data_IF_056648456491
#
_entry.id   IF_056648456491
#
_cell.length_a   1.000
_cell.length_b   1.000
_cell.length_c   1.000
_cell.angle_alpha   90.00
_cell.angle_beta   90.00
_cell.angle_gamma   90.00
#
_symmetry.space_group_name_H-M   'P 1'
#
loop_
_entity.id
_entity.type
_entity.pdbx_description
1 polymer ?
#
# COMPACT_ATOMS: atom_id res chain seq x y z
N UNK A 1 14.97 1.56 -3.80
CA UNK A 1 13.83 1.22 -4.14
C UNK A 1 13.08 1.86 -3.18
N UNK A 2 12.32 2.41 -3.02
CA UNK A 2 11.69 3.04 -2.33
C UNK A 2 10.07 2.87 -2.65
N UNK A 3 8.85 3.16 -1.69
CA UNK A 3 7.68 2.64 -2.26
C UNK A 3 7.31 4.59 -2.05
N UNK A 4 7.07 5.22 -2.95
CA UNK A 4 6.91 6.94 -3.02
C UNK A 4 5.99 7.49 -3.20
N UNK A 5 5.09 7.70 -2.74
CA UNK A 5 3.53 8.86 -3.29
C UNK A 5 3.65 10.24 -3.18
N UNK A 6 3.34 10.57 -4.79
CA UNK A 6 3.19 12.39 -4.65
C UNK A 6 2.36 12.79 -5.46
N UNK A 7 1.58 14.02 -4.74
CA UNK A 7 0.15 14.78 -5.64
C UNK A 7 0.52 15.21 -7.12
N UNK A 8 -0.33 15.01 -7.71
CA UNK A 8 -0.06 15.48 -9.06
C UNK A 8 1.00 15.23 -10.13
N UNK A 9 0.94 13.46 -10.11
CA UNK A 9 1.92 13.16 -11.25
C UNK A 9 0.80 12.52 -11.89
N UNK A 10 1.12 12.95 -13.26
CA UNK A 10 0.11 12.44 -14.31
C UNK A 10 1.11 12.73 -15.81
N UNK A 11 1.01 11.49 -16.57
CA UNK A 11 1.90 11.75 -18.30
C UNK A 11 0.71 10.41 -18.46
N UNK A 12 0.87 10.64 -19.92
CA UNK A 12 0.02 9.95 -20.63
C UNK A 12 0.70 8.68 -21.74
N UNK A 13 0.13 7.27 -21.86
CA UNK A 13 1.08 6.64 -22.63
C UNK A 13 0.13 6.17 -23.54
N UNK A 14 0.72 5.72 -25.23
CA UNK A 14 0.20 4.83 -25.89
C UNK A 14 0.62 3.59 -26.01
N UNK A 15 1.10 2.83 -24.97
CA UNK A 15 2.24 1.70 -24.83
C UNK A 15 0.98 0.52 -25.06
N UNK A 16 0.91 -0.43 -25.60
CA UNK A 16 -0.79 -1.79 -26.13
C UNK A 16 0.26 -2.73 -25.48
N UNK A 17 -1.01 -3.48 -25.00
CA UNK A 17 -0.22 -5.56 -24.53
C UNK A 17 -0.22 -5.20 -22.85
N UNK A 18 0.81 -5.72 -22.52
CA UNK A 18 0.75 -6.43 -20.94
C UNK A 18 2.08 -5.64 -20.71
N UNK A 19 2.96 -5.11 -21.68
CA UNK A 19 3.90 -4.35 -21.02
C UNK A 19 4.00 -3.21 -20.42
N UNK A 20 5.61 -3.15 -20.16
CA UNK A 20 6.17 -1.76 -19.32
C UNK A 20 5.61 -0.76 -19.88
N UNK A 21 4.88 0.21 -19.52
CA UNK A 21 4.67 1.64 -20.27
C UNK A 21 5.70 2.77 -20.63
N UNK A 22 5.83 2.83 -21.78
CA UNK A 22 6.60 4.11 -22.33
C UNK A 22 5.47 5.39 -21.98
N UNK A 23 6.16 6.24 -21.15
CA UNK A 23 5.77 7.47 -20.66
C UNK A 23 5.68 8.49 -21.72
N UNK A 24 5.01 9.76 -22.00
CA UNK A 24 5.30 10.26 -23.34
C UNK A 24 5.33 12.39 -22.42
N UNK A 25 5.40 11.90 -21.05
CA UNK A 25 5.68 13.36 -20.46
C UNK A 25 4.33 13.84 -19.74
N UNK A 26 4.55 14.58 -19.02
CA UNK A 26 3.62 15.26 -17.88
C UNK A 26 2.33 15.88 -18.81
N UNK A 27 1.32 15.67 -18.55
CA UNK A 27 -0.14 16.51 -18.54
C UNK A 27 0.42 17.91 -18.13
N UNK A 28 -0.23 19.04 -18.90
CA UNK A 28 -0.32 20.31 -18.48
C UNK A 28 -0.96 20.43 -16.70
N UNK A 29 0.07 21.46 -16.06
CA UNK A 29 0.08 21.28 -14.61
C UNK A 29 -0.15 20.10 -13.51
N UNK A 30 0.70 18.79 -14.18
CA UNK A 30 1.03 18.22 -13.61
C UNK A 30 2.69 17.93 -13.50
N UNK A 31 3.09 17.16 -12.70
CA UNK A 31 4.54 16.89 -12.66
C UNK A 31 4.48 15.28 -13.46
N UNK A 32 5.96 14.95 -14.13
CA UNK A 32 6.31 13.60 -14.80
C UNK A 32 6.38 12.43 -13.59
N UNK A 33 6.02 11.59 -13.85
CA UNK A 33 6.87 10.27 -12.85
C UNK A 33 8.55 10.36 -12.44
N UNK A 34 9.61 10.92 -13.15
CA UNK A 34 10.50 10.62 -12.82
C UNK A 34 10.68 11.78 -12.04
N UNK A 35 9.82 12.94 -12.06
CA UNK A 35 9.95 14.32 -11.57
C UNK A 35 9.33 13.96 -9.63
N UNK A 36 8.62 13.63 -10.01
CA UNK A 36 7.53 13.31 -8.68
C UNK A 36 7.93 12.02 -7.97
N UNK A 37 7.88 11.16 -8.67
CA UNK A 37 8.11 9.96 -7.76
C UNK A 37 9.98 9.58 -7.69
N UNK A 38 10.75 9.61 -8.79
CA UNK A 38 11.79 9.51 -8.91
C UNK A 38 12.29 8.35 -9.46
N UNK A 39 13.51 8.52 -10.12
CA UNK A 39 13.94 6.77 -11.23
C UNK A 39 14.14 5.99 -10.16
N UNK A 40 13.86 4.50 -10.70
CA UNK A 40 14.14 3.13 -9.73
C UNK A 40 13.40 3.22 -8.36
N UNK A 41 11.96 3.99 -8.27
CA UNK A 41 11.33 4.24 -6.82
C UNK A 41 9.80 3.21 -7.96
N UNK A 42 9.60 2.59 -7.03
CA UNK A 42 8.13 2.21 -6.52
C UNK A 42 6.50 3.02 -6.28
N UNK A 43 5.77 3.07 -6.89
CA UNK A 43 4.59 4.03 -6.77
C UNK A 43 2.97 2.67 -7.12
N UNK A 44 2.14 3.43 -6.49
CA UNK A 44 1.09 2.92 -7.02
C UNK A 44 0.33 3.75 -8.28
N UNK A 45 0.36 3.25 -9.10
CA UNK A 45 -0.45 4.01 -10.74
C UNK A 45 -2.05 3.34 -10.72
N UNK A 46 -2.53 4.28 -11.27
CA UNK A 46 -3.67 4.02 -12.13
C UNK A 46 -3.26 4.10 -13.50
N UNK A 47 -3.65 3.64 -14.36
CA UNK A 47 -4.10 3.09 -15.92
C UNK A 47 -5.67 3.70 -16.37
N UNK A 48 -5.72 4.15 -17.29
CA UNK A 48 -7.21 4.41 -17.62
C UNK A 48 -7.04 4.80 -19.30
N UNK A 49 -7.76 3.82 -19.98
CA UNK A 49 -7.99 3.50 -21.58
C UNK A 49 -9.46 3.79 -21.79
N UNK A 50 -9.59 5.57 -21.48
CA UNK A 50 -11.08 5.61 -21.83
C UNK A 50 -11.67 6.09 -22.74
N UNK A 51 -11.19 5.61 -24.22
CA UNK A 51 -11.24 4.77 -25.47
C UNK A 51 -12.60 3.36 -25.10
N UNK A 52 -11.84 2.95 -24.95
CA UNK A 52 -12.29 1.16 -24.45
C UNK A 52 -12.46 0.75 -23.11
N UNK A 53 -12.84 1.80 -22.14
CA UNK A 53 -13.08 1.43 -20.97
C UNK A 53 -12.29 0.15 -20.04
N UNK A 54 -10.87 0.37 -20.49
CA UNK A 54 -10.12 -0.54 -20.08
C UNK A 54 -8.96 0.47 -18.85
N UNK A 55 -8.90 -0.24 -17.58
CA UNK A 55 -8.26 0.55 -16.24
C UNK A 55 -7.49 -0.54 -15.54
N UNK A 56 -6.54 -0.47 -14.80
CA UNK A 56 -5.77 -0.38 -14.12
C UNK A 56 -4.99 -0.05 -12.88
N UNK A 57 -5.35 -0.54 -11.77
CA UNK A 57 -4.39 0.22 -10.12
C UNK A 57 -3.92 -1.04 -10.07
N UNK A 58 -2.40 -0.54 -9.76
CA UNK A 58 -1.59 -1.11 -9.63
C UNK A 58 -0.27 -0.82 -8.91
N UNK A 59 1.05 -1.55 -8.50
CA UNK A 59 2.38 -0.48 -8.20
C UNK A 59 3.36 -1.43 -9.08
N UNK A 60 3.88 -0.15 -10.08
CA UNK A 60 4.81 -0.24 -10.65
C UNK A 60 6.04 0.46 -10.33
N UNK A 61 7.44 0.16 -10.94
CA UNK A 61 8.94 0.37 -11.46
C UNK A 61 8.72 2.40 -11.90
N UNK A 62 9.53 3.14 -11.48
CA UNK A 62 9.59 4.28 -12.45
C UNK A 62 11.05 4.35 -13.00
N UNK A 63 11.37 3.78 -14.31
CA UNK A 63 12.83 4.37 -14.81
C UNK A 63 13.00 5.67 -15.42
N UNK A 64 13.99 6.22 -15.21
CA UNK A 64 14.26 7.78 -16.23
C UNK A 64 15.15 6.98 -17.24
N UNK A 65 14.84 7.11 -18.74
CA UNK A 65 14.95 6.81 -20.05
C UNK A 65 14.36 7.55 -21.00
N UNK A 66 14.58 6.79 -22.25
CA UNK A 66 14.21 7.71 -23.08
C UNK A 66 13.37 6.90 -23.99
N UNK A 67 12.39 7.26 -23.86
CA UNK A 67 10.83 7.18 -23.35
C UNK A 67 11.72 6.71 -22.02
N UNK A 68 10.69 7.67 -20.86
CA UNK A 68 10.86 7.53 -19.50
C UNK A 68 9.37 6.64 -19.59
N UNK A 69 10.06 5.16 -18.53
CA UNK A 69 9.07 4.37 -18.38
C UNK A 69 8.22 3.93 -17.01
N UNK A 70 7.20 3.25 -16.94
CA UNK A 70 6.71 2.21 -15.57
C UNK A 70 6.28 0.64 -16.12
N UNK A 71 6.88 0.38 -15.29
CA UNK A 71 6.70 -1.26 -14.97
C UNK A 71 4.64 -1.21 -14.46
N UNK A 72 4.74 -2.74 -14.66
CA UNK A 72 3.37 -2.75 -14.09
C UNK A 72 3.95 -4.36 -12.93
N UNK A 73 4.46 -4.22 -12.22
CA UNK A 73 5.03 -5.17 -10.66
C UNK A 73 4.14 -6.24 -10.38
N UNK A 74 3.11 -5.33 -10.23
CA UNK A 74 1.65 -6.20 -9.39
C UNK A 74 0.38 -5.32 -9.71
N UNK A 75 -0.62 -5.95 -10.05
CA UNK A 75 -1.83 -5.78 -10.59
C UNK A 75 -2.55 -6.25 -8.92
N UNK A 76 -3.62 -4.61 -8.85
CA UNK A 76 -4.48 -4.43 -7.36
C UNK A 76 -6.12 -5.03 -7.88
N UNK A 77 -6.19 -4.28 -8.89
CA UNK A 77 -7.50 -4.42 -9.14
C UNK A 77 -7.33 -3.82 -11.05
N UNK A 78 -8.59 -4.45 -11.26
CA UNK A 78 -8.13 -4.03 -12.96
C UNK A 78 -9.82 -5.04 -13.25
N UNK A 79 -9.98 -4.05 -14.67
CA UNK A 79 -10.94 -4.32 -15.71
C UNK A 79 -11.19 -5.71 -16.19
N UNK A 80 -9.80 -6.25 -15.56
CA UNK A 80 -9.86 -7.84 -16.26
C UNK A 80 -9.83 -8.65 -14.62
N UNK A 81 -10.47 -8.29 -14.61
CA UNK A 81 -11.07 -9.41 -12.58
C UNK A 81 -9.45 -9.70 -11.96
N UNK A 82 -9.08 -8.41 -11.81
CA UNK A 82 -7.86 -8.50 -10.92
C UNK A 82 -7.03 -8.78 -11.84
N UNK A 83 -6.79 -9.38 -12.76
CA UNK A 83 -5.80 -9.79 -13.88
C UNK A 83 -4.97 -8.56 -14.55
N UNK A 84 -3.82 -8.57 -14.93
CA UNK A 84 -2.77 -7.47 -16.19
C UNK A 84 -3.78 -7.55 -17.02
N UNK A 85 -4.04 -6.08 -17.64
CA UNK A 85 -5.01 -5.99 -18.73
C UNK A 85 -3.65 -5.49 -20.10
N UNK A 86 -4.44 -6.11 -21.12
CA UNK A 86 -3.58 -6.28 -22.58
C UNK A 86 -4.27 -5.12 -22.69
N UNK A 87 -3.66 -3.91 -22.69
CA UNK A 87 -4.29 -2.80 -23.36
C UNK A 87 -4.37 -2.66 -24.97
N UNK A 88 -5.64 -2.00 -25.43
CA UNK A 88 -5.45 -2.21 -26.38
C UNK A 88 -5.33 -0.38 -27.07
N UNK A 89 -5.25 -0.07 -28.39
CA UNK A 89 -4.67 1.32 -28.68
C UNK A 89 -5.07 2.32 -28.45
N UNK A 90 -4.83 3.59 -28.12
CA UNK A 90 -5.53 4.30 -27.51
C UNK A 90 -4.49 5.27 -26.41
N UNK A 91 -4.64 6.58 -26.58
CA UNK A 91 -4.00 7.40 -25.11
C UNK A 91 -4.56 6.60 -23.56
N UNK A 92 -3.88 6.45 -23.15
CA UNK A 92 -3.85 6.31 -21.50
C UNK A 92 -3.67 7.45 -20.89
N UNK A 93 -4.34 8.03 -19.96
CA UNK A 93 -3.76 8.55 -18.49
C UNK A 93 -2.97 7.51 -18.00
N UNK A 94 -1.83 7.93 -17.19
CA UNK A 94 -1.28 7.22 -15.91
C UNK A 94 -0.89 8.02 -14.78
N UNK A 95 -1.38 7.58 -14.16
CA UNK A 95 -1.28 8.73 -12.64
C UNK A 95 -0.95 7.96 -11.29
N UNK A 96 -0.15 8.61 -10.74
CA UNK A 96 -0.17 8.09 -9.65
C UNK A 96 -1.13 8.32 -8.69
N UNK A 97 -1.93 7.73 -7.55
CA UNK A 97 -2.67 7.37 -6.43
C UNK A 97 -2.36 6.84 -5.44
N UNK A 98 -3.46 6.49 -4.60
CA UNK A 98 -3.34 6.07 -3.27
C UNK A 98 -4.60 4.95 -3.50
N UNK A 99 -4.74 3.56 -3.63
CA UNK A 99 -5.59 2.46 -3.93
C UNK A 99 -6.55 2.50 -2.72
N UNK A 100 -7.66 2.53 -2.44
CA UNK A 100 -9.12 2.66 -1.56
C UNK A 100 -8.85 1.31 -0.68
N UNK A 101 -8.40 0.41 -1.61
CA UNK A 101 -7.78 -0.76 -0.75
C UNK A 101 -6.63 -1.06 0.14
N UNK A 102 -5.73 -0.20 -0.03
CA UNK A 102 -4.64 0.47 0.82
C UNK A 102 -5.17 1.81 2.00
N UNK A 103 -5.94 1.77 2.21
CA UNK A 103 -6.70 3.06 3.35
C UNK A 103 -6.96 2.18 4.69
N UNK A 104 -6.36 3.52 5.92
CA UNK A 104 -6.96 2.08 6.96
C UNK A 104 -8.13 2.15 7.49
N UNK A 105 -8.90 2.52 6.60
CA UNK A 105 -11.15 2.04 6.47
C UNK A 105 -11.00 1.23 6.19
N UNK A 106 -10.03 0.38 4.85
CA UNK A 106 -10.57 -0.81 4.68
C UNK A 106 -10.17 -1.91 5.73
N UNK A 107 -8.74 -1.34 6.79
CA UNK A 107 -7.94 -2.41 7.21
C UNK A 107 -8.57 -2.56 8.42
N UNK A 108 -9.20 -1.29 8.98
CA UNK A 108 -9.89 -1.27 10.79
C UNK A 108 -11.30 -1.42 10.18
N UNK A 109 -11.84 -2.98 10.87
CA UNK A 109 -12.87 -2.94 10.37
C UNK A 109 -14.04 -3.09 11.63
N UNK A 110 -13.42 -3.11 12.42
CA UNK A 110 -13.81 -3.33 14.35
C UNK A 110 -13.71 -2.40 15.24
N UNK A 111 -14.53 -1.18 16.02
CA UNK A 111 -14.24 -0.41 17.26
C UNK A 111 -13.36 -1.53 17.93
N UNK A 112 -11.87 -0.67 18.25
CA UNK A 112 -10.64 -1.63 18.97
C UNK A 112 -9.84 -1.76 18.18
N UNK A 113 -9.87 -2.25 17.11
CA UNK A 113 -9.07 -2.54 16.35
C UNK A 113 -7.29 -1.69 16.45
N UNK A 114 -6.56 -2.30 16.26
CA UNK A 114 -4.96 -1.48 16.55
C UNK A 114 -4.55 -2.01 14.90
N UNK A 115 -4.11 -0.55 14.12
CA UNK A 115 -3.13 -0.87 12.96
C UNK A 115 -1.73 -1.29 13.18
N UNK A 116 -0.91 -2.14 12.58
CA UNK A 116 0.45 -2.24 12.89
C UNK A 116 1.50 -2.58 11.93
N UNK A 117 2.77 -2.75 11.66
CA UNK A 117 3.61 -3.31 10.91
C UNK A 117 4.02 -4.81 10.66
N UNK A 118 3.21 -5.70 9.89
CA UNK A 118 3.48 -6.48 10.05
C UNK A 118 4.94 -6.81 9.38
N UNK A 119 5.31 -6.56 8.58
CA UNK A 119 6.69 -6.33 8.14
C UNK A 119 6.95 -4.69 7.53
N UNK A 120 8.22 -4.24 7.25
CA UNK A 120 8.18 -3.15 6.50
C UNK A 120 7.29 -2.89 5.28
N UNK A 121 6.63 -1.40 5.96
CA UNK A 121 5.76 -0.99 4.51
C UNK A 121 4.37 -1.61 4.66
N UNK A 122 4.18 -2.41 5.57
CA UNK A 122 3.09 -3.64 5.30
C UNK A 122 1.83 -3.30 6.44
N UNK A 123 0.95 -2.54 6.04
CA UNK A 123 0.11 -2.41 7.13
C UNK A 123 -0.48 -4.10 7.69
N UNK A 124 -1.11 -4.11 8.84
CA UNK A 124 -1.29 -5.03 9.26
C UNK A 124 -2.77 -4.91 10.81
N UNK A 125 -3.72 -5.63 10.45
CA UNK A 125 -5.24 -5.61 11.35
C UNK A 125 -4.51 -6.15 12.76
N UNK A 126 -4.65 -6.03 13.55
CA UNK A 126 -4.63 -6.75 15.19
C UNK A 126 -6.29 -6.24 15.50
N UNK A 127 -6.73 -7.38 14.86
CA UNK A 127 -8.68 -7.98 16.14
C UNK A 127 -8.23 -7.47 16.96
N UNK A 128 -9.64 -6.35 17.92
CA UNK A 128 -9.50 -6.19 19.23
C UNK A 128 -9.46 -7.04 20.12
N UNK A 129 -8.94 -6.84 21.09
CA UNK A 129 -8.65 -7.71 22.00
C UNK A 129 -10.13 -8.31 23.07
N UNK A 130 -10.29 -9.25 24.02
CA UNK A 130 -11.53 -9.18 24.69
C UNK A 130 -10.92 -8.40 26.37
N UNK A 131 -12.32 -8.82 27.01
CA UNK A 131 -12.08 -7.69 28.68
C UNK A 131 -11.11 -8.43 29.14
N UNK A 132 -10.32 -7.24 29.78
CA UNK A 132 -8.51 -7.81 30.95
C UNK A 132 -7.19 -8.37 29.97
N UNK A 133 -7.34 -8.02 28.33
CA UNK A 133 -6.33 -8.17 28.15
C UNK A 133 -5.33 -7.02 28.15
N UNK A 134 -4.33 -7.09 27.86
CA UNK A 134 -3.11 -5.84 27.83
C UNK A 134 -2.51 -6.28 26.21
N UNK A 135 -2.36 -5.26 25.40
CA UNK A 135 -1.70 -5.12 24.22
C UNK A 135 -0.19 -5.51 24.80
N UNK A 136 0.63 -6.65 24.32
CA UNK A 136 1.93 -6.57 24.34
C UNK A 136 3.00 -7.54 22.88
N UNK A 137 3.69 -7.60 23.23
CA UNK A 137 4.64 -8.00 22.36
C UNK A 137 4.71 -9.79 22.28
N UNK A 138 4.93 -10.71 20.77
CA UNK A 138 4.48 -12.37 21.12
C UNK A 138 6.00 -12.34 21.78
N UNK A 139 6.20 -13.58 21.54
CA UNK A 139 7.19 -13.70 22.17
C UNK A 139 8.81 -13.79 21.17
N UNK A 140 8.41 -13.78 20.14
CA UNK A 140 9.11 -13.46 19.22
C UNK A 140 9.77 -11.81 18.86
N UNK A 141 8.74 -11.25 19.87
CA UNK A 141 8.82 -9.86 19.37
C UNK A 141 8.45 -9.11 18.06
N UNK A 142 8.06 -10.33 16.79
CA UNK A 142 7.65 -10.07 16.13
C UNK A 142 6.30 -9.24 15.26
N UNK A 143 5.31 -9.07 16.14
CA UNK A 143 4.07 -8.84 15.93
C UNK A 143 3.58 -8.49 17.73
N UNK A 144 2.39 -7.13 17.59
CA UNK A 144 1.61 -6.86 18.84
C UNK A 144 0.56 -7.89 19.16
N UNK A 145 0.31 -8.56 20.01
CA UNK A 145 -0.53 -9.47 20.46
C UNK A 145 -1.42 -9.00 21.26
N UNK A 146 -2.86 -9.45 21.76
CA UNK A 146 -3.44 -9.32 22.97
C UNK A 146 -3.03 -11.05 23.85
N UNK A 147 -2.88 -10.55 25.11
CA UNK A 147 -2.64 -11.25 26.33
C UNK A 147 -3.24 -11.27 27.65
N UNK A 148 -3.48 -11.97 28.30
CA UNK A 148 -4.05 -12.05 29.28
C UNK A 148 -3.28 -10.83 30.60
N UNK A 149 -3.59 -10.14 31.15
CA UNK A 149 -2.83 -9.03 32.19
C UNK A 149 -2.51 -10.01 32.94
N UNK A 150 -1.08 -10.21 33.39
CA UNK A 150 -0.73 -10.46 34.48
C UNK A 150 -0.69 -9.92 35.33
N UNK A 151 -2.02 -10.92 36.30
CA UNK A 151 -1.60 -10.32 37.87
C UNK A 151 -0.84 -10.57 38.63
N UNK A 152 -0.50 -9.48 39.52
CA UNK A 152 0.39 -9.72 40.59
C UNK A 152 0.59 -11.16 41.17
N UNK A 153 1.29 -11.65 40.55
CA UNK A 153 1.39 -13.18 41.50
C UNK A 153 0.95 -12.75 42.75
N UNK A 154 0.58 -14.07 43.37
CA UNK A 154 -0.01 -14.16 45.07
C UNK A 154 1.08 -14.09 45.52
N UNK A 155 1.89 -14.50 45.33
CA UNK A 155 3.63 -14.40 46.02
C UNK A 155 3.82 -12.90 46.15
N UNK A 156 3.76 -11.75 45.04
CA UNK A 156 4.07 -10.57 45.47
C UNK A 156 2.83 -9.49 46.44
N UNK A 157 1.58 -10.58 46.28
CA UNK A 157 0.50 -9.62 47.08
C UNK A 157 0.91 -10.32 48.37
N UNK A 158 1.15 -11.62 48.59
CA UNK A 158 1.32 -11.84 50.53
C UNK A 158 2.67 -11.29 50.54
N UNK A 159 4.02 -10.78 50.16
CA UNK A 159 5.00 -10.11 50.12
C UNK A 159 4.45 -8.72 50.81
N UNK A 160 4.06 -8.14 49.75
CA UNK A 160 3.65 -6.22 50.00
C UNK A 160 2.70 -6.90 51.80
N UNK A 161 1.76 -7.32 52.20
CA UNK A 161 0.99 -7.18 52.90
C UNK A 161 1.98 -7.87 54.06
N UNK A 162 3.02 -8.43 53.95
CA UNK A 162 3.64 -8.69 55.21
C UNK A 162 4.39 -7.95 55.73
N UNK A 163 5.32 -6.46 54.89
CA UNK A 163 6.21 -5.68 55.20
C UNK A 163 5.07 -4.23 55.64
N UNK A 164 3.79 -4.55 55.80
CA UNK A 164 3.06 -3.73 56.06
C UNK A 164 2.72 -4.15 58.13
#
# INVERSE_FOLDING_TARGET
MALVLNDRVKETSTTTGLGTLNLLGSVGGFDGFVAGIGTTNTTYYCIVNTTNSEWEVGVGTVIDATPDTLSRDSVISSSNSDSPVSFTAGTKDVFCTFPASKTMDMTLTTAGDVLYASTNNTPARLAKGSASEVLTMNAGATAPEWAASGGVSAGFVIAMSIAL
#
